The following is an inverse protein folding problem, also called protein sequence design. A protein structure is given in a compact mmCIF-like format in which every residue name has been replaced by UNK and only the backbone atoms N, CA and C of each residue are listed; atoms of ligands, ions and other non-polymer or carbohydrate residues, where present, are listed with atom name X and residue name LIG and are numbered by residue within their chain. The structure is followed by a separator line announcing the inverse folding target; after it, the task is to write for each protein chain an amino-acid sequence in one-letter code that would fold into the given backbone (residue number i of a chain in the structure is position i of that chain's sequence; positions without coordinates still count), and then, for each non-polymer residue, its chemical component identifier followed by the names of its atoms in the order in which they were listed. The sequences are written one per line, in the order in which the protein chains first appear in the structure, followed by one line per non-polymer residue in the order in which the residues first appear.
data_IF_588361903980
#
_entry.id   IF_588361903980
#
_cell.length_a   1.000
_cell.length_b   1.000
_cell.length_c   1.000
_cell.angle_alpha   90.00
_cell.angle_beta   90.00
_cell.angle_gamma   90.00
#
_symmetry.space_group_name_H-M   'P 1'
#
loop_
_entity.id
_entity.type
_entity.pdbx_description
1 polymer ?
#
# COMPACT_ATOMS: atom_id res chain seq x y z
N UNK A 1 26.28 -9.38 -34.52
CA UNK A 1 24.91 -8.26 -34.77
C UNK A 1 24.26 -8.55 -33.71
N UNK A 2 24.02 -7.21 -33.24
CA UNK A 2 23.07 -7.33 -32.27
C UNK A 2 22.23 -6.75 -32.45
N UNK A 3 20.92 -7.35 -32.28
CA UNK A 3 19.51 -6.73 -33.09
C UNK A 3 19.47 -5.29 -32.50
N UNK A 4 19.11 -4.38 -33.29
CA UNK A 4 18.53 -2.86 -32.87
C UNK A 4 17.46 -3.16 -32.14
N UNK A 5 16.66 -2.79 -30.66
CA UNK A 5 15.38 -2.37 -30.47
C UNK A 5 14.70 -1.96 -31.77
N UNK A 6 13.75 -2.14 -32.16
CA UNK A 6 12.72 -1.79 -32.65
C UNK A 6 11.93 -0.16 -32.20
N UNK A 7 12.39 0.96 -32.08
CA UNK A 7 11.82 2.37 -31.98
C UNK A 7 10.78 2.16 -32.72
N UNK A 8 9.55 2.18 -32.47
CA UNK A 8 8.05 2.68 -32.83
C UNK A 8 8.33 3.82 -32.32
N UNK A 9 8.19 5.12 -33.60
CA UNK A 9 8.06 6.40 -33.71
C UNK A 9 7.33 7.60 -33.08
N UNK A 10 5.97 6.72 -32.33
CA UNK A 10 5.02 7.24 -32.01
C UNK A 10 4.05 6.12 -31.01
N UNK A 11 4.65 6.69 -29.75
CA UNK A 11 4.46 5.48 -28.39
C UNK A 11 4.73 6.00 -27.42
N UNK A 12 4.31 7.56 -27.14
CA UNK A 12 4.13 7.37 -25.87
C UNK A 12 3.21 6.75 -24.81
N UNK A 13 3.43 5.70 -24.66
CA UNK A 13 2.55 4.72 -23.52
C UNK A 13 2.39 5.43 -22.47
N UNK A 14 0.72 5.29 -22.02
CA UNK A 14 0.80 5.76 -20.94
C UNK A 14 1.50 5.05 -19.81
N UNK A 15 1.66 3.84 -19.94
CA UNK A 15 2.73 3.32 -19.31
C UNK A 15 4.04 4.19 -18.93
N UNK A 16 4.83 4.56 -20.09
CA UNK A 16 5.86 5.32 -19.49
C UNK A 16 5.58 6.54 -19.00
N UNK A 17 4.71 7.29 -19.19
CA UNK A 17 4.19 8.68 -18.84
C UNK A 17 3.85 8.52 -17.01
N UNK A 18 3.21 7.25 -16.62
CA UNK A 18 2.93 6.76 -15.28
C UNK A 18 3.79 6.33 -14.50
N UNK A 19 5.46 5.90 -15.68
CA UNK A 19 6.08 4.93 -14.56
C UNK A 19 7.50 5.97 -14.56
N UNK A 20 7.49 6.90 -15.37
CA UNK A 20 8.47 7.86 -15.38
C UNK A 20 8.28 9.63 -15.08
N UNK A 21 7.11 9.81 -15.15
CA UNK A 21 6.87 11.61 -15.86
C UNK A 21 5.89 11.90 -14.50
N UNK A 22 4.65 10.72 -13.98
CA UNK A 22 4.08 11.46 -12.90
C UNK A 22 4.83 11.88 -11.64
N UNK A 23 4.10 12.57 -10.88
CA UNK A 23 5.07 12.66 -9.29
C UNK A 23 4.64 12.01 -8.73
N UNK A 24 5.47 11.49 -7.38
CA UNK A 24 5.22 9.82 -6.29
C UNK A 24 3.98 10.45 -5.75
N UNK A 25 3.03 12.10 -5.67
CA UNK A 25 2.38 12.81 -4.56
C UNK A 25 1.04 12.48 -5.13
N UNK A 26 1.33 12.16 -7.06
CA UNK A 26 0.14 12.23 -7.67
C UNK A 26 -0.17 10.42 -7.74
N UNK A 27 0.67 9.96 -7.53
CA UNK A 27 0.74 8.18 -7.58
C UNK A 27 -0.09 8.01 -6.46
N UNK A 28 0.54 8.75 -5.03
CA UNK A 28 0.03 7.91 -3.90
C UNK A 28 -1.27 8.66 -3.82
N UNK A 29 -1.87 9.82 -4.35
CA UNK A 29 -3.49 10.02 -4.16
C UNK A 29 -4.33 9.26 -5.21
N UNK A 30 -3.67 8.42 -6.24
CA UNK A 30 -4.56 7.33 -6.72
C UNK A 30 -4.39 6.57 -5.82
N UNK A 31 -3.38 5.72 -5.37
CA UNK A 31 -3.18 4.94 -4.13
C UNK A 31 -4.03 4.87 -3.35
N UNK A 32 -4.49 6.09 -3.03
CA UNK A 32 -5.15 6.17 -1.32
C UNK A 32 -6.76 6.02 -1.48
N UNK A 33 -7.12 5.79 -2.97
CA UNK A 33 -8.65 5.26 -3.17
C UNK A 33 -8.94 3.94 -3.53
N UNK A 34 -7.44 3.18 -3.34
CA UNK A 34 -7.17 1.91 -3.60
C UNK A 34 -7.77 1.39 -2.51
N UNK A 35 -7.64 -0.12 -2.12
CA UNK A 35 -8.46 -1.01 -1.23
C UNK A 35 -7.02 -1.75 -0.98
N UNK A 36 -6.48 -2.79 0.41
CA UNK A 36 -5.44 -2.79 1.05
C UNK A 36 -4.97 -4.26 -0.19
N UNK A 37 -5.78 -5.04 -1.11
CA UNK A 37 -5.87 -6.14 -2.33
C UNK A 37 -5.36 -5.21 -3.29
N UNK A 38 -5.38 -4.82 -3.65
CA UNK A 38 -4.83 -3.54 -4.86
C UNK A 38 -3.77 -2.90 -4.51
N UNK A 39 -3.55 -2.07 -3.30
CA UNK A 39 -2.60 -1.53 -2.88
C UNK A 39 -1.29 -2.82 -2.90
N UNK A 40 -1.55 -3.92 -2.39
CA UNK A 40 -0.52 -5.10 -2.54
C UNK A 40 -0.53 -5.38 -4.00
N UNK A 41 -1.63 -5.70 -4.59
CA UNK A 41 -1.23 -5.95 -6.68
C UNK A 41 0.05 -5.29 -6.78
N UNK A 42 -0.46 -3.85 -6.65
CA UNK A 42 0.03 -2.28 -7.28
C UNK A 42 1.63 -2.53 -6.58
N UNK A 43 1.92 -3.47 -5.73
CA UNK A 43 3.26 -3.49 -5.20
C UNK A 43 4.17 -4.30 -5.72
N UNK A 44 3.83 -5.24 -6.56
CA UNK A 44 4.38 -6.24 -7.37
C UNK A 44 4.47 -5.87 -9.04
N UNK A 45 4.52 -4.45 -9.42
CA UNK A 45 3.90 -4.18 -10.36
C UNK A 45 5.60 -3.41 -10.62
N UNK A 46 6.15 -2.91 -10.46
CA UNK A 46 7.97 -2.70 -10.23
C UNK A 46 8.31 -1.76 -8.80
N UNK A 47 9.46 -1.26 -8.38
CA UNK A 47 10.09 -0.86 -7.55
C UNK A 47 9.49 0.46 -7.04
N UNK A 48 9.25 1.07 -8.24
CA UNK A 48 8.53 2.57 -7.39
C UNK A 48 7.24 2.10 -6.98
N UNK A 49 6.72 1.70 -7.74
CA UNK A 49 4.91 1.40 -7.02
C UNK A 49 4.91 0.51 -5.80
N UNK A 50 5.94 -0.28 -5.55
CA UNK A 50 6.61 -0.97 -4.51
C UNK A 50 6.62 -0.21 -3.37
N UNK A 51 7.43 0.89 -3.46
CA UNK A 51 7.64 1.76 -2.28
C UNK A 51 6.71 2.77 -2.37
N UNK A 52 5.75 3.05 -3.01
CA UNK A 52 4.94 4.04 -2.96
C UNK A 52 3.39 3.55 -1.92
N UNK A 53 3.39 2.24 -2.85
CA UNK A 53 2.07 1.33 -2.23
C UNK A 53 2.52 0.67 -0.46
N UNK A 54 3.43 0.80 -0.14
CA UNK A 54 4.12 0.89 1.70
C UNK A 54 3.90 1.88 2.19
N UNK A 55 3.56 3.23 1.74
CA UNK A 55 3.58 4.08 2.44
C UNK A 55 3.33 4.49 3.40
N UNK A 56 3.63 5.07 4.77
CA UNK A 56 3.03 4.98 6.37
C UNK A 56 1.96 5.59 6.43
N UNK A 57 1.89 6.67 5.90
CA UNK A 57 -0.01 7.45 5.83
C UNK A 57 -0.56 6.80 5.07
N UNK A 58 -0.08 6.10 3.84
CA UNK A 58 -1.33 5.74 2.65
C UNK A 58 -1.89 4.67 4.04
N UNK A 59 -0.96 4.02 3.97
CA UNK A 59 -1.45 2.25 5.77
C UNK A 59 -2.52 2.94 6.41
N UNK A 60 -2.01 4.17 7.07
CA UNK A 60 -2.66 4.80 8.40
C UNK A 60 -4.14 4.99 8.23
N UNK A 61 -4.17 5.63 6.81
CA UNK A 61 -5.65 6.55 6.39
C UNK A 61 -6.07 5.06 5.75
N UNK A 62 -5.97 4.20 5.32
CA UNK A 62 -6.82 2.91 4.96
C UNK A 62 -7.25 2.11 6.33
N UNK A 63 -6.15 2.38 7.10
CA UNK A 63 -6.36 1.71 8.63
C UNK A 63 -7.36 2.38 9.21
N UNK A 64 -7.41 3.32 9.51
CA UNK A 64 -8.44 4.51 10.44
C UNK A 64 -9.49 4.05 9.57
N UNK A 65 -9.92 4.70 8.43
CA UNK A 65 -10.84 4.20 7.94
C UNK A 65 -11.50 2.79 7.77
N UNK A 66 -11.00 1.50 8.00
CA UNK A 66 -11.50 0.64 8.55
C UNK A 66 -12.06 0.35 9.48
N UNK A 67 -10.84 0.34 10.84
CA UNK A 67 -11.45 0.09 11.99
C UNK A 67 -11.49 1.02 12.57
N UNK A 68 -11.36 2.41 12.83
CA UNK A 68 -11.34 3.44 13.23
C UNK A 68 -10.60 3.62 14.72
N UNK A 69 -9.66 3.44 14.70
CA UNK A 69 -8.69 3.30 16.10
C UNK A 69 -8.04 4.31 15.57
N UNK A 70 -7.35 5.13 16.20
CA UNK A 70 -6.18 6.12 16.01
C UNK A 70 -4.47 5.72 16.32
N UNK A 71 -4.50 4.27 16.71
CA UNK A 71 -2.99 3.70 16.94
C UNK A 71 -3.54 2.23 16.00
N UNK A 72 -2.42 1.66 15.58
CA UNK A 72 -2.22 0.30 15.38
C UNK A 72 -2.45 -0.53 16.21
N UNK A 73 -3.42 -1.88 16.30
CA UNK A 73 -3.59 -2.54 17.63
C UNK A 73 -2.93 -3.86 17.23
N UNK A 74 -1.67 -4.24 17.94
CA UNK A 74 -0.70 -5.54 17.67
C UNK A 74 -1.61 -6.56 18.13
N UNK A 75 -1.35 -7.75 17.74
CA UNK A 75 -1.67 -9.12 18.12
C UNK A 75 -0.22 -9.98 18.82
N UNK A 76 0.49 -9.48 19.66
CA UNK A 76 1.70 -10.13 20.03
C UNK A 76 1.29 -11.54 20.58
N UNK A 77 0.87 -12.20 21.54
CA UNK A 77 0.17 -13.65 21.88
C UNK A 77 -1.18 -13.62 21.34
N UNK A 78 -1.30 -15.09 21.23
CA UNK A 78 -3.34 -15.36 21.64
C UNK A 78 -3.64 -14.73 22.44
N UNK A 79 -5.05 -13.99 22.37
CA UNK A 79 -5.83 -13.31 23.22
C UNK A 79 -5.11 -12.31 23.32
N UNK A 80 -4.04 -11.47 23.26
CA UNK A 80 -3.06 -10.58 23.55
C UNK A 80 -3.19 -9.06 22.68
N UNK A 81 -4.01 -8.30 23.02
CA UNK A 81 -4.07 -6.67 22.13
C UNK A 81 -3.84 -6.10 22.40
N UNK A 82 -2.85 -5.51 21.93
CA UNK A 82 -2.31 -3.90 22.71
C UNK A 82 -1.82 -2.79 21.85
N UNK A 83 -1.66 -1.53 22.05
CA UNK A 83 -2.45 -0.99 21.33
C UNK A 83 -0.80 0.02 21.15
N UNK A 84 0.08 0.65 20.65
CA UNK A 84 1.33 0.42 20.09
C UNK A 84 1.72 1.89 19.59
N UNK A 85 2.59 3.04 19.78
CA UNK A 85 2.61 3.64 19.15
C UNK A 85 3.16 3.54 18.09
N UNK A 86 3.47 4.34 16.98
CA UNK A 86 3.43 4.05 15.47
C UNK A 86 5.26 3.83 15.98
N UNK A 87 5.88 4.82 16.58
CA UNK A 87 7.18 5.11 16.68
C UNK A 87 8.13 4.28 17.56
N UNK A 88 7.62 3.19 18.67
CA UNK A 88 7.41 2.27 19.08
C UNK A 88 7.64 0.67 18.74
N UNK A 89 7.20 0.98 17.38
CA UNK A 89 7.10 -0.67 16.32
C UNK A 89 7.96 -0.62 16.07
N UNK A 90 8.94 -2.24 15.91
CA UNK A 90 9.85 -2.86 15.51
C UNK A 90 9.82 -3.32 13.60
N UNK A 91 8.65 -2.37 13.31
CA UNK A 91 8.54 -2.98 11.98
C UNK A 91 8.47 -1.69 11.60
N UNK A 92 8.81 -1.82 10.27
CA UNK A 92 8.89 -0.55 8.83
C UNK A 92 7.36 0.44 8.86
N UNK A 93 6.82 -0.62 8.44
CA UNK A 93 5.25 0.53 8.45
C UNK A 93 4.25 -1.04 9.75
N UNK A 94 3.98 0.22 10.45
CA UNK A 94 3.23 -0.25 11.85
C UNK A 94 1.68 -0.84 11.68
N UNK A 95 1.13 0.49 10.37
CA UNK A 95 -0.04 0.28 10.36
C UNK A 95 -0.23 -0.79 9.39
N UNK A 96 0.18 -1.10 8.18
CA UNK A 96 0.24 -2.11 7.40
C UNK A 96 0.62 -3.60 8.03
N UNK A 97 1.56 -3.18 9.23
CA UNK A 97 1.40 -4.42 10.02
C UNK A 97 0.23 -4.97 10.67
N UNK A 98 -0.34 -4.33 11.88
CA UNK A 98 -1.74 -4.19 12.26
C UNK A 98 -2.53 -4.94 11.69
N UNK A 99 -2.85 -3.93 10.13
CA UNK A 99 -3.96 -3.97 9.51
C UNK A 99 -3.60 -6.11 8.39
N UNK A 100 -2.36 -6.09 8.84
CA UNK A 100 -2.18 -7.78 8.29
C UNK A 100 -2.81 -8.16 9.38
N UNK A 101 -2.36 -8.45 10.31
CA UNK A 101 -2.99 -9.29 12.04
C UNK A 101 -4.23 -9.42 11.76
N UNK A 102 -4.94 -8.27 11.69
CA UNK A 102 -6.38 -8.15 12.07
C UNK A 102 -6.97 -7.98 11.10
N UNK A 103 -6.82 -8.51 9.55
CA UNK A 103 -7.26 -8.66 8.23
C UNK A 103 -8.53 -9.99 8.49
N UNK A 104 -8.34 -10.90 8.64
CA UNK A 104 -9.19 -12.09 9.07
C UNK A 104 -10.32 -11.52 10.09
N UNK A 105 -10.18 -10.55 10.86
CA UNK A 105 -11.21 -10.24 11.87
C UNK A 105 -12.19 -9.39 11.27
N UNK A 106 -12.15 -8.71 10.17
CA UNK A 106 -12.81 -7.63 9.57
C UNK A 106 -14.04 -8.11 8.69
N UNK A 107 -14.11 -9.31 8.99
CA UNK A 107 -15.50 -10.17 7.67
C UNK A 107 -17.15 -9.72 8.22
N UNK A 108 -17.16 -8.19 9.03
CA UNK A 108 -18.12 -7.81 9.65
C UNK A 108 -18.96 -6.41 9.18
N UNK A 109 -18.01 -5.62 7.60
CA UNK A 109 -18.30 -4.67 7.47
C UNK A 109 -18.21 -4.66 5.36
N UNK A 110 -19.41 -5.06 5.15
CA UNK A 110 -19.79 -5.12 3.72
C UNK A 110 -19.50 -4.11 3.09
N UNK A 111 -18.16 -4.43 1.80
CA UNK A 111 -17.61 -3.46 0.81
C UNK A 111 -15.96 -3.05 1.32
N UNK A 112 -15.72 -3.87 1.97
CA UNK A 112 -13.89 -4.53 2.03
C UNK A 112 -13.91 -5.98 1.87
N UNK A 113 -13.79 -6.13 0.61
CA UNK A 113 -13.25 -7.73 0.16
C UNK A 113 -12.13 -7.71 -1.15
#
# INVERSE_FOLDING_TARGET
MIGLPCACPDGSSAAHYLLLEVPDEVLLTIFSYLLEQDLCRVAQVCRRFHAISNDTELWKSLYQSVFEYDLPLFHPAPCKFDFVAPEEADCPNPWKESFRQLYRGIHVRPHFQ
#
